data_IF_898162044408
#
_entry.id   IF_898162044408
#
_cell.length_a   1.000
_cell.length_b   1.000
_cell.length_c   1.000
_cell.angle_alpha   90.00
_cell.angle_beta   90.00
_cell.angle_gamma   90.00
#
_symmetry.space_group_name_H-M   'P 1'
#
loop_
_entity.id
_entity.type
_entity.pdbx_description
1 polymer ?
#
# COMPACT_ATOMS: atom_id res chain seq x y z
N UNK A 1 4.37 -0.29 24.65
CA UNK A 1 3.61 0.49 25.55
C UNK A 1 2.02 1.15 25.22
N UNK A 2 1.31 1.17 26.14
CA UNK A 2 0.34 1.79 25.85
C UNK A 2 0.55 3.78 26.19
N UNK A 3 0.24 4.31 25.15
CA UNK A 3 0.25 5.94 25.30
C UNK A 3 -0.95 6.38 24.37
N UNK A 4 -1.46 7.44 24.99
CA UNK A 4 -3.02 7.75 23.97
C UNK A 4 -3.99 7.10 23.81
N UNK A 5 -3.86 5.84 23.92
CA UNK A 5 -4.77 4.70 23.70
C UNK A 5 -4.61 4.09 22.92
N UNK A 6 -3.20 3.87 22.10
CA UNK A 6 -2.66 2.98 21.38
C UNK A 6 -1.30 2.54 21.60
N UNK A 7 -0.70 1.05 20.90
CA UNK A 7 0.35 0.58 21.77
C UNK A 7 1.32 0.79 20.75
N UNK A 8 1.94 1.17 21.26
CA UNK A 8 3.56 1.36 20.54
C UNK A 8 4.64 0.40 20.88
N UNK A 9 5.48 0.00 20.20
CA UNK A 9 6.75 -1.17 20.31
C UNK A 9 7.51 -0.03 20.78
N UNK A 10 8.19 -0.40 22.04
CA UNK A 10 8.99 0.23 22.70
C UNK A 10 10.26 -0.13 23.12
N UNK A 11 10.30 -1.66 22.44
CA UNK A 11 11.67 -1.67 22.07
C UNK A 11 11.36 -3.29 21.24
N UNK A 12 12.46 -3.44 21.03
CA UNK A 12 12.68 -4.94 20.12
C UNK A 12 13.70 -5.94 20.93
N UNK A 13 13.58 -7.10 20.94
CA UNK A 13 14.26 -8.05 21.74
C UNK A 13 15.74 -8.31 21.12
N UNK A 14 16.99 -8.14 21.15
CA UNK A 14 18.14 -8.66 20.93
C UNK A 14 18.12 -10.43 20.63
N UNK A 15 18.07 -10.54 19.47
CA UNK A 15 18.00 -11.73 19.22
C UNK A 15 16.87 -12.46 18.82
N UNK A 16 16.16 -12.09 19.04
CA UNK A 16 14.33 -12.50 18.97
C UNK A 16 14.37 -12.24 17.26
N UNK A 17 13.10 -13.05 16.65
CA UNK A 17 12.31 -13.31 14.99
C UNK A 17 12.19 -11.95 14.83
N UNK A 18 11.46 -10.81 15.95
CA UNK A 18 11.41 -9.28 15.19
C UNK A 18 12.49 -8.75 14.84
N UNK A 19 13.19 -9.02 15.32
CA UNK A 19 14.70 -8.29 15.19
C UNK A 19 15.65 -8.86 14.07
N UNK A 20 15.65 -10.58 13.66
CA UNK A 20 15.95 -11.16 12.44
C UNK A 20 15.24 -10.67 10.96
N UNK A 21 13.82 -10.63 11.58
CA UNK A 21 12.87 -10.33 10.42
C UNK A 21 12.88 -9.16 9.68
N UNK A 22 13.39 -7.60 10.79
CA UNK A 22 13.00 -6.05 10.46
C UNK A 22 12.23 -5.98 10.31
N UNK A 23 10.82 -6.51 10.74
CA UNK A 23 9.34 -6.36 10.08
C UNK A 23 8.81 -5.18 11.49
N UNK A 24 9.62 -5.14 12.17
CA UNK A 24 9.10 -4.52 13.60
C UNK A 24 9.74 -3.16 14.30
N UNK A 25 9.97 -2.15 14.20
CA UNK A 25 10.60 -1.24 14.72
C UNK A 25 10.03 -0.07 15.77
N UNK A 26 11.19 0.23 16.70
CA UNK A 26 10.53 0.98 17.63
C UNK A 26 10.17 2.34 17.66
N UNK A 27 8.53 2.27 17.86
CA UNK A 27 7.83 3.46 17.93
C UNK A 27 6.91 2.67 16.33
N UNK A 28 6.20 1.76 16.30
CA UNK A 28 5.79 1.22 15.25
C UNK A 28 4.35 1.10 16.21
N UNK A 29 2.74 1.52 15.88
CA UNK A 29 2.05 0.77 16.49
C UNK A 29 1.54 -0.48 16.18
N UNK A 30 1.19 -1.32 17.32
CA UNK A 30 0.18 -2.64 16.85
C UNK A 30 -1.75 -1.89 16.38
N UNK A 31 -1.97 -2.15 16.07
CA UNK A 31 -3.33 -1.96 15.52
C UNK A 31 -4.39 -2.51 15.29
N UNK A 32 -3.34 -4.21 15.58
CA UNK A 32 -4.68 -5.36 15.89
C UNK A 32 -3.97 -6.50 15.97
N UNK A 33 -4.22 -7.41 16.32
CA UNK A 33 -4.06 -8.95 16.63
C UNK A 33 -4.99 -9.75 16.37
N UNK A 34 -4.53 -10.51 15.05
CA UNK A 34 -5.48 -11.79 14.57
C UNK A 34 -7.17 -11.38 14.62
N UNK A 35 -7.11 -10.28 13.51
CA UNK A 35 -8.29 -9.70 13.14
C UNK A 35 -8.96 -9.07 14.54
N UNK A 36 -8.29 -8.95 15.27
CA UNK A 36 -9.11 -8.23 16.75
C UNK A 36 -8.51 -6.89 16.16
N UNK A 37 -9.35 -6.10 16.85
CA UNK A 37 -8.66 -3.83 16.11
C UNK A 37 -8.46 -4.11 17.66
N UNK A 38 -7.20 -2.58 17.85
CA UNK A 38 -7.14 -2.45 19.07
C UNK A 38 -6.59 -1.49 19.25
N UNK A 39 -7.56 -0.24 18.40
CA UNK A 39 -7.88 1.25 17.95
C UNK A 39 -8.35 1.58 19.38
N UNK A 40 -7.76 2.43 19.88
CA UNK A 40 -7.99 3.13 21.05
C UNK A 40 -8.48 2.23 22.07
N UNK A 41 -7.16 0.82 22.16
CA UNK A 41 -7.37 0.31 23.32
C UNK A 41 -7.34 0.58 24.69
N UNK A 42 -8.06 -0.15 25.97
CA UNK A 42 -7.42 0.33 27.08
C UNK A 42 -6.35 -0.43 27.63
N UNK A 43 -5.67 0.14 28.63
CA UNK A 43 -4.57 -0.25 29.14
C UNK A 43 -5.22 -1.74 29.09
N UNK A 44 -4.19 -3.03 29.31
CA UNK A 44 -4.52 -4.70 29.64
C UNK A 44 -5.62 -5.29 28.22
N UNK A 45 -5.93 -4.77 27.23
CA UNK A 45 -7.03 -5.36 26.04
C UNK A 45 -6.19 -5.93 25.75
N UNK A 46 -4.92 -5.75 25.08
CA UNK A 46 -4.05 -6.62 24.17
C UNK A 46 -3.06 -7.99 24.92
N UNK A 47 -3.17 -7.32 26.25
CA UNK A 47 -2.65 -9.03 26.97
C UNK A 47 -3.93 -9.47 27.02
N UNK A 48 -5.67 -8.78 27.30
CA UNK A 48 -6.46 -10.03 27.58
C UNK A 48 -6.72 -10.88 25.86
N UNK A 49 -6.46 -10.30 24.65
CA UNK A 49 -6.60 -10.76 23.13
C UNK A 49 -5.49 -11.78 23.67
N UNK A 50 -4.14 -11.37 23.93
CA UNK A 50 -3.13 -12.63 23.48
C UNK A 50 -2.69 -13.67 24.20
N UNK A 51 -3.59 -13.37 25.51
CA UNK A 51 -4.25 -14.76 26.75
C UNK A 51 -5.05 -15.60 25.90
N UNK A 52 -6.04 -15.37 25.08
CA UNK A 52 -7.01 -16.00 24.56
C UNK A 52 -6.23 -16.65 23.20
N UNK A 53 -5.36 -16.36 22.67
CA UNK A 53 -4.55 -16.66 21.24
C UNK A 53 -3.56 -17.55 21.88
N UNK A 54 -3.30 -18.04 23.35
CA UNK A 54 -2.36 -18.92 23.47
C UNK A 54 -2.19 -20.02 22.77
N UNK A 55 -1.09 -20.44 22.62
CA UNK A 55 -0.42 -21.49 21.81
C UNK A 55 -1.04 -21.76 20.34
N UNK A 56 -1.83 -20.45 19.92
CA UNK A 56 -2.02 -20.16 18.35
C UNK A 56 -1.38 -19.29 17.52
N UNK A 57 -1.07 -19.33 15.80
CA UNK A 57 -0.69 -18.89 15.50
C UNK A 57 -1.32 -17.32 15.54
N UNK A 58 -0.27 -16.38 15.44
CA UNK A 58 -0.38 -14.66 15.92
C UNK A 58 -0.10 -13.71 14.23
N UNK A 59 -1.19 -13.53 14.03
CA UNK A 59 -0.98 -11.98 13.24
C UNK A 59 -1.47 -10.94 13.75
N UNK A 60 -0.22 -9.78 13.31
CA UNK A 60 -0.29 -8.16 13.72
C UNK A 60 -0.43 -7.52 12.83
N UNK A 61 -1.45 -6.66 13.01
CA UNK A 61 -1.93 -5.47 12.00
C UNK A 61 -0.81 -4.37 12.65
N UNK A 62 -0.02 -3.94 11.96
CA UNK A 62 0.72 -2.23 11.75
C UNK A 62 1.04 -1.19 11.50
N UNK A 63 0.75 0.02 12.47
CA UNK A 63 1.33 1.40 11.86
C UNK A 63 2.38 1.44 12.08
N UNK A 64 3.39 1.84 10.99
CA UNK A 64 4.43 1.91 10.89
C UNK A 64 4.95 3.65 11.21
N UNK A 65 5.97 4.11 11.89
CA UNK A 65 6.09 5.62 11.72
C UNK A 65 7.17 5.62 10.59
N UNK A 66 7.66 4.62 10.38
CA UNK A 66 9.37 5.53 9.37
C UNK A 66 8.81 4.62 8.37
N UNK A 67 9.04 5.73 6.83
CA UNK A 67 8.74 5.09 5.55
C UNK A 67 9.87 4.57 4.97
N UNK A 68 9.47 3.93 3.75
CA UNK A 68 10.33 3.23 3.50
C UNK A 68 12.30 4.03 2.84
N UNK A 69 11.99 4.63 2.86
CA UNK A 69 13.16 6.13 2.08
C UNK A 69 13.82 6.61 3.65
N UNK A 70 13.30 6.19 4.64
CA UNK A 70 13.71 6.72 6.00
C UNK A 70 13.27 7.46 6.58
N UNK A 71 12.46 8.22 6.13
CA UNK A 71 11.39 9.64 6.63
C UNK A 71 10.41 8.76 7.72
N UNK A 72 10.02 9.98 8.12
CA UNK A 72 9.08 9.68 9.63
C UNK A 72 7.83 9.70 8.88
N UNK A 73 6.82 8.86 8.96
CA UNK A 73 5.18 8.92 8.68
C UNK A 73 4.80 10.38 9.33
N UNK A 74 4.59 11.16 8.57
CA UNK A 74 3.66 12.57 9.47
C UNK A 74 3.08 12.59 10.17
N UNK A 75 2.02 11.31 10.11
CA UNK A 75 0.43 11.61 10.84
C UNK A 75 1.36 10.84 12.43
N UNK A 76 2.49 10.44 12.22
CA UNK A 76 2.86 9.37 13.58
C UNK A 76 3.59 10.72 14.53
N UNK A 77 4.03 11.54 13.88
CA UNK A 77 4.83 12.98 14.58
C UNK A 77 4.41 13.40 16.24
N UNK A 78 3.16 13.38 15.89
CA UNK A 78 2.30 13.82 17.42
C UNK A 78 2.27 12.94 17.98
N UNK A 79 2.18 11.84 17.81
CA UNK A 79 1.89 10.22 18.80
C UNK A 79 3.46 10.27 19.52
N UNK A 80 4.41 10.23 18.51
CA UNK A 80 5.80 9.66 18.25
C UNK A 80 6.45 10.98 19.96
N UNK A 81 6.26 12.16 19.50
CA UNK A 81 6.56 13.23 20.69
C UNK A 81 5.66 13.04 21.90
N UNK A 82 5.10 12.23 21.90
CA UNK A 82 3.81 11.95 23.21
C UNK A 82 5.06 10.57 23.93
N UNK A 83 5.22 9.94 23.33
CA UNK A 83 5.70 8.60 23.44
C UNK A 83 7.55 8.82 24.14
N UNK A 84 7.99 9.64 23.25
CA UNK A 84 9.15 10.41 23.90
C UNK A 84 9.44 11.51 24.87
N UNK A 85 8.32 11.67 25.24
CA UNK A 85 7.96 12.71 26.54
C UNK A 85 7.25 11.79 27.63
N UNK A 86 7.12 10.61 27.39
CA UNK A 86 6.81 9.88 28.67
C UNK A 86 7.77 8.47 28.70
N UNK A 87 8.57 8.45 27.98
CA UNK A 87 9.89 7.59 27.95
C UNK A 87 10.92 8.33 27.76
N UNK A 88 11.91 8.89 28.73
CA UNK A 88 12.88 9.49 28.80
C UNK A 88 13.95 8.57 28.05
N UNK A 89 14.22 7.16 27.94
CA UNK A 89 14.66 6.73 26.64
C UNK A 89 14.66 6.05 26.06
N UNK A 90 13.57 6.61 25.43
CA UNK A 90 13.00 6.16 23.86
C UNK A 90 13.86 6.61 23.01
N UNK A 91 14.66 5.84 21.75
CA UNK A 91 15.40 6.20 21.24
C UNK A 91 14.72 5.77 19.67
N UNK A 92 14.01 6.47 18.61
CA UNK A 92 14.41 6.18 17.28
C UNK A 92 15.02 6.33 16.88
N UNK A 93 15.31 4.90 15.91
CA UNK A 93 16.48 4.18 15.53
C UNK A 93 16.28 4.92 14.44
N UNK A 94 17.33 5.71 14.34
CA UNK A 94 17.39 6.58 12.55
C UNK A 94 18.44 5.87 12.00
N UNK A 95 18.08 5.55 10.96
CA UNK A 95 19.11 4.75 9.94
C UNK A 95 20.24 6.81 9.64
N UNK A 96 21.31 6.07 9.91
CA UNK A 96 22.35 7.69 9.01
C UNK A 96 22.53 7.53 7.49
N UNK A 97 21.08 7.81 7.02
CA UNK A 97 21.72 7.99 5.49
C UNK A 97 20.97 9.55 5.61
N UNK A 98 21.41 10.37 4.98
CA UNK A 98 20.97 11.96 4.40
C UNK A 98 20.71 12.52 4.81
N UNK A 99 20.97 13.53 5.54
CA UNK A 99 20.46 15.11 5.66
C UNK A 99 20.37 15.70 4.26
N UNK A 100 19.71 16.01 3.52
CA UNK A 100 19.34 17.00 2.59
C UNK A 100 18.27 18.25 2.47
N UNK A 101 18.32 18.98 3.40
CA UNK A 101 17.44 20.15 2.77
C UNK A 101 15.63 20.49 2.90
N UNK A 102 14.83 20.01 3.87
CA UNK A 102 13.93 20.72 4.11
C UNK A 102 13.59 22.03 3.37
N UNK A 103 13.15 22.40 2.19
CA UNK A 103 12.42 23.11 1.50
C UNK A 103 10.59 23.44 1.95
N UNK A 104 9.92 24.29 2.75
CA UNK A 104 8.93 24.94 2.56
C UNK A 104 8.47 24.67 1.17
N UNK A 105 7.04 23.66 1.08
CA UNK A 105 6.08 23.77 0.09
C UNK A 105 4.83 23.31 1.17
N UNK A 106 3.93 24.43 1.26
CA UNK A 106 2.79 23.90 2.18
C UNK A 106 1.46 23.14 1.35
N UNK A 107 0.92 22.60 1.92
CA UNK A 107 -0.58 22.07 2.06
C UNK A 107 -0.88 21.41 0.51
N UNK A 108 -0.86 20.09 0.67
CA UNK A 108 -1.70 18.88 0.09
C UNK A 108 -1.62 17.59 0.98
N UNK A 109 -2.95 17.09 1.55
CA UNK A 109 -3.39 15.84 1.97
C UNK A 109 -2.38 14.68 1.32
N UNK A 110 -2.00 14.14 1.95
CA UNK A 110 -0.57 13.24 1.61
C UNK A 110 -1.36 12.06 0.92
N UNK A 111 -2.28 11.98 0.11
CA UNK A 111 -3.35 11.08 -0.57
C UNK A 111 -2.94 11.31 -2.12
N UNK A 112 -1.48 10.27 -2.35
CA UNK A 112 -1.04 10.56 -3.91
C UNK A 112 -1.93 9.57 -5.05
N UNK A 113 -2.97 10.80 -5.41
CA UNK A 113 -4.24 11.00 -6.66
C UNK A 113 -3.22 11.49 -8.09
N UNK A 114 -2.91 10.77 -8.77
CA UNK A 114 -2.59 10.91 -9.68
C UNK A 114 -3.68 11.15 -10.96
N UNK A 115 -3.22 12.35 -11.33
CA UNK A 115 -4.23 12.92 -12.69
C UNK A 115 -3.80 12.06 -14.15
N UNK A 116 -4.64 11.15 -14.53
CA UNK A 116 -4.00 10.06 -15.70
C UNK A 116 -5.45 10.10 -16.69
N UNK A 117 -4.85 9.78 -18.29
CA UNK A 117 -6.49 9.34 -18.38
C UNK A 117 -6.19 8.33 -18.68
N UNK A 118 -7.19 7.32 -18.32
CA UNK A 118 -8.01 6.00 -18.84
C UNK A 118 -8.24 5.80 -20.47
N UNK A 119 -8.17 4.75 -20.67
CA UNK A 119 -8.16 4.43 -22.04
C UNK A 119 -9.22 3.43 -22.84
N UNK A 120 -9.24 2.64 -21.61
CA UNK A 120 -10.32 1.48 -21.78
C UNK A 120 -9.68 0.37 -21.20
N UNK A 121 -10.40 -0.69 -20.92
CA UNK A 121 -10.14 -1.90 -20.55
C UNK A 121 -10.49 -3.34 -21.68
N UNK A 122 -9.83 -4.53 -21.53
CA UNK A 122 -10.16 -5.85 -22.78
C UNK A 122 -9.67 -7.04 -21.63
N UNK A 123 -10.50 -7.61 -21.77
CA UNK A 123 -10.54 -8.99 -21.50
C UNK A 123 -9.49 -10.14 -22.01
N UNK A 124 -8.76 -10.09 -20.95
CA UNK A 124 -7.17 -11.06 -21.85
C UNK A 124 -7.02 -12.65 -21.98
N UNK A 125 -8.18 -12.87 -21.34
CA UNK A 125 -8.61 -14.70 -21.25
C UNK A 125 -8.18 -15.13 -19.63
N UNK A 126 -6.99 -16.18 -19.83
CA UNK A 126 -6.58 -17.08 -18.38
C UNK A 126 -5.19 -16.51 -17.74
N UNK A 127 -4.73 -16.16 -18.64
CA UNK A 127 -3.24 -15.64 -18.43
C UNK A 127 -3.23 -14.23 -18.12
N UNK A 128 -2.57 -13.52 -16.68
CA UNK A 128 -2.76 -12.28 -15.94
C UNK A 128 -1.20 -11.59 -15.84
N UNK A 129 -0.32 -12.48 -16.08
CA UNK A 129 1.12 -12.04 -15.96
C UNK A 129 1.28 -10.90 -16.77
N UNK A 130 3.01 -10.69 -16.66
CA UNK A 130 2.97 -9.49 -17.10
C UNK A 130 3.35 -9.68 -18.90
N UNK A 131 3.66 -10.88 -19.33
CA UNK A 131 3.76 -11.03 -20.50
C UNK A 131 2.59 -10.51 -21.43
N UNK A 132 1.17 -10.60 -20.90
CA UNK A 132 0.17 -10.00 -21.51
C UNK A 132 -0.30 -8.99 -21.66
N UNK A 133 0.68 -7.96 -20.79
CA UNK A 133 0.65 -6.62 -20.83
C UNK A 133 0.51 -5.69 -22.01
N UNK A 134 1.51 -5.79 -22.69
CA UNK A 134 2.02 -5.26 -23.89
C UNK A 134 0.41 -5.37 -25.07
N UNK A 135 0.31 -6.86 -25.66
CA UNK A 135 -1.25 -7.07 -25.69
C UNK A 135 -2.21 -6.21 -25.59
N UNK A 136 -2.74 -6.42 -24.08
CA UNK A 136 -3.45 -5.99 -23.40
C UNK A 136 -3.70 -4.58 -23.99
N UNK A 137 -2.56 -3.60 -23.49
CA UNK A 137 -2.71 -2.23 -23.99
C UNK A 137 -2.31 -1.99 -25.86
N UNK A 138 -2.42 -3.12 -26.59
CA UNK A 138 -2.12 -2.72 -27.68
C UNK A 138 -3.84 -2.47 -28.34
N UNK A 139 -4.14 -3.92 -27.63
CA UNK A 139 -6.21 -4.08 -27.64
C UNK A 139 -6.31 -3.51 -27.59
N UNK A 140 -6.58 -2.56 -26.22
CA UNK A 140 -7.40 -1.37 -26.32
C UNK A 140 -6.92 0.24 -26.84
N UNK A 141 -6.11 0.68 -27.30
CA UNK A 141 -5.61 1.30 -28.06
C UNK A 141 -6.17 0.99 -29.42
N UNK A 142 -6.60 0.10 -30.09
CA UNK A 142 -6.94 -0.03 -31.34
C UNK A 142 -8.43 -0.17 -31.33
N UNK A 143 -9.25 -0.03 -29.96
CA UNK A 143 -10.77 -0.14 -29.61
C UNK A 143 -11.03 1.63 -30.08
N UNK A 144 -9.79 2.36 -30.17
CA UNK A 144 -9.95 3.71 -30.32
C UNK A 144 -11.11 4.72 -29.41
N UNK A 145 -10.91 3.98 -27.94
CA UNK A 145 -11.96 4.61 -27.08
C UNK A 145 -11.59 6.40 -26.64
N UNK A 146 -12.37 7.14 -26.84
CA UNK A 146 -11.80 8.71 -26.50
C UNK A 146 -11.28 8.19 -24.77
N UNK A 147 -10.07 8.86 -24.51
CA UNK A 147 -9.45 8.79 -23.27
C UNK A 147 -10.32 9.73 -22.19
N UNK A 148 -10.54 9.23 -21.34
CA UNK A 148 -11.54 10.36 -20.23
C UNK A 148 -10.28 10.63 -18.41
N UNK A 149 -10.29 11.65 -18.65
CA UNK A 149 -9.68 11.79 -17.47
C UNK A 149 -10.03 11.52 -16.09
N UNK A 150 -8.90 11.14 -15.68
CA UNK A 150 -9.84 10.50 -14.19
C UNK A 150 -8.55 10.46 -12.77
N UNK A 151 -8.80 10.29 -11.68
CA UNK A 151 -8.09 10.86 -10.36
C UNK A 151 -8.09 9.31 -10.03
N UNK A 152 -6.46 8.61 -10.13
CA UNK A 152 -5.70 7.20 -9.64
C UNK A 152 -6.01 7.11 -8.27
N UNK A 153 -5.86 6.50 -7.46
CA UNK A 153 -5.84 6.96 -5.85
C UNK A 153 -4.77 5.46 -5.95
N UNK A 154 -3.72 5.40 -5.10
CA UNK A 154 -2.85 4.10 -5.18
C UNK A 154 -2.93 4.29 -3.72
N UNK A 155 -4.14 3.17 -3.32
CA UNK A 155 -3.86 3.27 -1.95
C UNK A 155 -2.43 1.72 -1.40
N UNK A 156 -2.96 1.42 0.18
CA UNK A 156 -1.90 0.42 0.47
C UNK A 156 -2.44 -1.10 0.05
N UNK A 157 -3.98 -1.26 0.35
CA UNK A 157 -4.19 -2.24 -0.07
C UNK A 157 -5.11 -2.21 -1.51
N UNK A 158 -5.18 -1.38 -2.42
CA UNK A 158 -6.17 -1.29 -3.02
C UNK A 158 -5.76 0.43 -4.26
N UNK A 159 -6.52 -0.37 -5.28
CA UNK A 159 -6.46 0.90 -6.25
C UNK A 159 -7.88 1.32 -6.88
N UNK A 160 -8.13 3.17 -6.74
CA UNK A 160 -9.36 3.49 -7.03
C UNK A 160 -9.20 4.39 -8.17
N UNK A 161 -10.23 4.26 -9.50
CA UNK A 161 -9.97 4.96 -10.20
C UNK A 161 -11.53 5.83 -9.76
N UNK A 162 -11.49 7.59 -9.77
CA UNK A 162 -12.47 8.10 -9.69
C UNK A 162 -12.57 9.31 -11.36
N UNK A 163 -14.03 9.38 -11.21
CA UNK A 163 -14.03 10.25 -12.52
C UNK A 163 -13.39 11.20 -11.72
N UNK A 164 -12.75 12.26 -13.33
CA UNK A 164 -12.23 13.73 -12.57
C UNK A 164 -13.44 14.25 -12.79
N UNK A 165 -13.50 15.58 -11.85
CA UNK A 165 -14.89 16.44 -11.40
C UNK A 165 -16.33 15.75 -10.32
N UNK A 166 -15.55 14.52 -10.19
CA UNK A 166 -16.87 13.61 -9.51
C UNK A 166 -16.26 13.15 -8.25
N UNK A 167 -17.17 12.50 -6.97
CA UNK A 167 -16.90 11.82 -5.95
C UNK A 167 -17.09 10.34 -6.66
N UNK A 168 -17.44 10.24 -8.05
CA UNK A 168 -17.97 8.65 -8.88
C UNK A 168 -16.35 7.86 -8.49
N UNK A 169 -16.66 6.39 -8.11
CA UNK A 169 -16.38 5.75 -8.59
C UNK A 169 -16.29 4.84 -9.58
N UNK A 170 -15.17 4.73 -10.52
CA UNK A 170 -14.91 4.05 -11.77
C UNK A 170 -14.85 2.53 -11.54
N UNK A 171 -13.28 2.46 -11.07
CA UNK A 171 -13.33 1.00 -10.55
C UNK A 171 -12.60 1.51 -9.19
N UNK A 172 -12.70 0.05 -8.29
CA UNK A 172 -12.26 -0.33 -7.60
C UNK A 172 -11.86 -1.65 -6.89
N UNK A 173 -10.33 -1.52 -6.96
CA UNK A 173 -9.96 -3.45 -7.39
C UNK A 173 -8.85 -3.36 -6.06
N UNK A 174 -9.06 -4.43 -5.36
CA UNK A 174 -8.23 -5.14 -4.04
C UNK A 174 -6.63 -5.58 -5.19
N UNK A 175 -5.53 -5.33 -4.12
CA UNK A 175 -4.09 -5.68 -4.59
C UNK A 175 -4.36 -7.44 -4.74
N UNK A 176 -4.47 -8.40 -3.76
CA UNK A 176 -4.74 -9.38 -4.14
C UNK A 176 -5.64 -10.15 -5.37
N UNK A 177 -6.47 -9.21 -5.95
CA UNK A 177 -7.02 -9.37 -7.61
C UNK A 177 -6.16 -9.00 -8.98
N UNK A 178 -5.05 -8.33 -8.49
CA UNK A 178 -4.17 -7.49 -9.51
C UNK A 178 -3.10 -8.35 -9.68
N UNK A 179 -3.06 -9.16 -10.67
CA UNK A 179 -1.94 -10.62 -11.00
C UNK A 179 -1.14 -9.62 -11.79
N UNK A 180 -0.83 -8.54 -12.17
CA UNK A 180 0.42 -7.86 -12.85
C UNK A 180 0.21 -6.66 -13.04
N UNK A 181 1.60 -5.33 -13.55
CA UNK A 181 1.13 -4.35 -13.67
C UNK A 181 2.39 -3.96 -14.18
N UNK A 182 2.56 -3.11 -15.09
CA UNK A 182 3.89 -2.65 -16.20
C UNK A 182 3.53 -1.19 -16.96
N UNK A 183 4.58 -1.28 -17.74
CA UNK A 183 3.87 -0.27 -18.82
C UNK A 183 4.52 -1.18 -20.26
N UNK A 184 4.28 0.05 -21.41
CA UNK A 184 4.46 -0.32 -22.31
C UNK A 184 5.84 0.06 -22.71
N UNK A 185 7.47 -1.04 -22.74
CA UNK A 185 8.45 -0.71 -23.81
C UNK A 185 9.00 1.24 -24.41
N UNK A 186 7.97 0.93 -25.59
CA UNK A 186 8.30 1.97 -26.10
C UNK A 186 7.64 3.44 -25.82
N UNK A 187 6.29 3.41 -24.76
CA UNK A 187 5.52 4.14 -24.76
C UNK A 187 5.36 4.11 -22.76
N UNK A 188 6.90 4.57 -22.20
CA UNK A 188 6.93 4.37 -20.78
C UNK A 188 5.70 5.41 -19.79
N UNK A 189 4.88 6.40 -20.88
CA UNK A 189 3.60 7.11 -19.97
C UNK A 189 2.46 6.21 -20.37
N UNK A 190 2.33 4.97 -20.85
CA UNK A 190 0.92 4.22 -20.74
C UNK A 190 1.81 2.63 -20.15
N UNK A 191 0.81 2.82 -19.04
CA UNK A 191 0.89 1.69 -18.11
C UNK A 191 -0.47 1.10 -18.02
N UNK A 192 -0.40 -0.63 -17.10
CA UNK A 192 -1.45 -1.34 -17.37
C UNK A 192 -1.65 -2.36 -16.04
N UNK A 193 -2.44 -2.41 -15.85
CA UNK A 193 -2.62 -3.77 -14.56
C UNK A 193 -3.76 -4.74 -14.96
N UNK A 194 -3.51 -5.85 -14.57
CA UNK A 194 -4.21 -7.19 -15.09
C UNK A 194 -5.19 -7.51 -13.69
N UNK A 195 -6.65 -7.70 -13.55
CA UNK A 195 -7.55 -7.73 -12.67
C UNK A 195 -8.34 -9.68 -12.88
N UNK A 196 -8.44 -10.37 -12.19
CA UNK A 196 -9.07 -11.21 -12.41
C UNK A 196 -10.64 -11.29 -11.94
N UNK A 197 -11.01 -11.46 -12.87
CA UNK A 197 -12.87 -11.51 -13.13
C UNK A 197 -13.67 -12.13 -11.93
N UNK A 198 -12.72 -13.17 -11.52
CA UNK A 198 -13.31 -14.18 -10.51
C UNK A 198 -12.54 -15.08 -9.46
N UNK A 199 -11.76 -14.02 -8.31
CA UNK A 199 -10.86 -14.40 -7.45
C UNK A 199 -11.01 -15.75 -6.98
N UNK A 200 -12.49 -15.60 -6.28
CA UNK A 200 -13.18 -16.56 -5.92
C UNK A 200 -13.23 -18.34 -6.22
N UNK A 201 -13.33 -18.44 -7.72
CA UNK A 201 -13.22 -19.72 -8.39
C UNK A 201 -11.85 -19.71 -9.39
N UNK A 202 -10.50 -19.86 -8.78
CA UNK A 202 -9.48 -20.19 -9.54
C UNK A 202 -9.36 -21.27 -11.40
N UNK A 203 -10.22 -21.67 -11.00
CA UNK A 203 -10.47 -22.93 -12.51
C UNK A 203 -10.66 -22.10 -13.74
N UNK A 204 -11.89 -21.04 -13.76
CA UNK A 204 -12.69 -20.37 -14.54
C UNK A 204 -12.02 -18.89 -14.23
N UNK A 205 -11.11 -18.38 -13.72
CA UNK A 205 -10.52 -17.00 -13.86
C UNK A 205 -10.00 -16.43 -14.94
N UNK A 206 -11.14 -15.06 -15.69
CA UNK A 206 -10.52 -14.82 -16.71
C UNK A 206 -9.66 -13.13 -16.48
N UNK A 207 -9.22 -12.42 -16.70
CA UNK A 207 -8.39 -11.78 -16.09
C UNK A 207 -8.86 -10.07 -17.49
N UNK A 208 -9.36 -8.91 -17.07
CA UNK A 208 -9.19 -8.26 -17.46
C UNK A 208 -8.10 -7.01 -17.11
N UNK A 209 -7.15 -6.31 -18.68
CA UNK A 209 -6.29 -5.40 -18.27
C UNK A 209 -6.82 -4.26 -18.37
N UNK A 210 -6.54 -3.29 -17.86
CA UNK A 210 -6.84 -1.67 -17.40
C UNK A 210 -5.90 -0.60 -17.98
N UNK A 211 -6.32 -0.15 -18.93
CA UNK A 211 -5.10 0.48 -19.01
C UNK A 211 -5.07 2.40 -19.28
N UNK A 212 -4.04 2.83 -18.77
CA UNK A 212 -3.68 4.40 -18.72
C UNK A 212 -2.82 4.93 -19.18
N UNK A 213 -3.03 6.37 -19.48
CA UNK A 213 -1.95 7.35 -19.71
C UNK A 213 -1.66 8.05 -18.54
N UNK A 214 -0.40 8.38 -18.17
CA UNK A 214 0.29 9.34 -17.67
C UNK A 214 0.66 10.61 -18.38
N UNK A 215 0.74 11.65 -17.39
CA UNK A 215 1.49 12.67 -18.70
C UNK A 215 2.62 12.73 -18.57
N UNK A 216 3.75 12.09 -17.47
CA UNK A 216 5.06 12.31 -17.31
C UNK A 216 5.52 10.40 -16.79
N UNK A 217 6.41 10.44 -17.54
CA UNK A 217 7.09 8.73 -17.25
C UNK A 217 7.58 8.33 -16.23
N UNK A 218 7.78 9.77 -15.16
CA UNK A 218 8.47 9.53 -13.89
C UNK A 218 6.85 9.16 -12.71
N UNK A 219 5.73 9.83 -13.60
CA UNK A 219 4.47 9.48 -12.84
C UNK A 219 4.29 7.60 -12.97
N UNK A 220 4.48 7.31 -14.34
CA UNK A 220 3.44 6.11 -15.32
C UNK A 220 4.74 5.69 -13.48
N UNK A 221 6.24 5.41 -13.61
CA UNK A 221 7.09 4.86 -12.87
C UNK A 221 6.59 4.33 -11.73
N UNK A 222 6.21 5.54 -10.72
CA UNK A 222 6.09 5.64 -9.44
C UNK A 222 5.06 4.91 -9.00
N UNK A 223 3.74 5.05 -9.92
CA UNK A 223 2.27 4.32 -10.07
C UNK A 223 2.93 3.12 -10.03
N UNK A 224 3.08 2.13 -10.89
CA UNK A 224 3.81 1.07 -10.76
C UNK A 224 4.55 0.69 -10.01
N UNK A 225 5.31 0.95 -9.19
CA UNK A 225 6.40 0.71 -7.93
C UNK A 225 5.52 0.56 -6.99
N UNK A 226 4.46 1.29 -6.83
CA UNK A 226 3.58 1.38 -5.53
C UNK A 226 2.49 0.50 -5.75
N UNK A 227 1.99 -0.50 -6.59
CA UNK A 227 1.15 -1.43 -7.42
C UNK A 227 1.94 -2.58 -6.91
N UNK A 228 3.36 -2.48 -7.38
CA UNK A 228 3.91 -3.77 -7.16
C UNK A 228 4.68 -3.89 -6.03
N UNK A 229 4.81 -2.66 -5.62
CA UNK A 229 4.67 -2.73 -3.39
C UNK A 229 3.90 -3.40 -2.59
N UNK A 230 2.32 -3.03 -3.74
CA UNK A 230 1.32 -3.69 -2.64
C UNK A 230 1.07 -4.90 -2.49
N UNK A 231 1.95 -5.65 -3.80
CA UNK A 231 1.95 -7.03 -4.12
C UNK A 231 2.39 -7.73 -2.91
N UNK A 232 3.66 -7.31 -2.95
CA UNK A 232 4.50 -7.82 -1.44
C UNK A 232 3.40 -7.25 -0.28
N UNK A 233 3.38 -6.18 0.09
CA UNK A 233 2.40 -6.39 1.31
C UNK A 233 1.31 -7.22 1.24
N UNK A 234 0.66 -7.87 0.19
CA UNK A 234 -0.64 -8.95 0.35
C UNK A 234 -0.60 -9.84 -0.17
N UNK A 235 0.82 -10.64 0.09
CA UNK A 235 0.52 -11.90 0.14
C UNK A 235 0.06 -13.31 1.33
N UNK A 236 -0.71 -14.25 1.01
CA UNK A 236 -1.42 -15.21 1.42
C UNK A 236 -0.65 -15.89 1.38
N UNK A 237 0.33 -16.17 3.01
CA UNK A 237 0.54 -17.49 3.28
C UNK A 237 -0.73 -18.66 2.94
N UNK A 238 -0.50 -19.75 1.98
CA UNK A 238 -1.28 -21.10 1.69
C UNK A 238 -0.78 -22.01 2.86
#
# INVERSE_FOLDING_TARGET
>A
RYTDRRIFISEVIPGSQAEADECVHTGDIIDGINGICLRNAQRGEAHTVLQKLRGKPLSFHMIRWKWHDGTVYRPMLPHLQLIQKEIPNFQLQHDHKSDEVMKEDSLRDDRLLYSVRYLGKMNIGMYGGKEVLDEGIEKVLHQNLSPQEVLFDVKETEVICIKNNSTQVLFHHHYPEISSVGHRLNRRTLFAYCVANSPETPQTTSFDCFVYESNLVEEANEIILRIAAGFRHTEWFV
#
